data_IF_397747932361
#
_entry.id   IF_397747932361
#
_cell.length_a   1.000
_cell.length_b   1.000
_cell.length_c   1.000
_cell.angle_alpha   90.00
_cell.angle_beta   90.00
_cell.angle_gamma   90.00
#
_symmetry.space_group_name_H-M   'P 1'
#
loop_
_entity.id
_entity.type
_entity.pdbx_description
1 polymer ?
#
# COMPACT_ATOMS: atom_id res chain seq x y z
N UNK A 1 -24.67 -55.53 -51.94
CA UNK A 1 -23.79 -54.29 -52.42
C UNK A 1 -22.40 -54.70 -51.99
N UNK A 2 -21.32 -55.14 -52.74
CA UNK A 2 -20.16 -55.38 -52.01
C UNK A 2 -19.19 -54.42 -52.70
N UNK A 3 -18.63 -54.27 -51.23
CA UNK A 3 -17.55 -52.65 -51.14
C UNK A 3 -16.14 -53.39 -51.38
N UNK A 4 -15.73 -52.81 -52.73
CA UNK A 4 -14.93 -53.31 -52.76
C UNK A 4 -13.44 -52.72 -52.50
N UNK A 5 -12.64 -53.08 -51.67
CA UNK A 5 -11.93 -52.33 -50.61
C UNK A 5 -10.23 -52.25 -51.13
N UNK A 6 -9.97 -51.36 -51.90
CA UNK A 6 -8.48 -51.36 -52.85
C UNK A 6 -7.34 -52.11 -52.18
N UNK A 7 -6.57 -52.73 -53.12
CA UNK A 7 -5.91 -53.91 -52.93
C UNK A 7 -4.54 -53.55 -52.72
N UNK A 8 -4.27 -52.17 -52.70
CA UNK A 8 -3.13 -51.62 -52.09
C UNK A 8 -3.05 -51.52 -50.88
N UNK A 9 -3.83 -51.92 -50.00
CA UNK A 9 -3.43 -51.95 -48.24
C UNK A 9 -3.74 -53.51 -47.95
N UNK A 10 -3.44 -54.44 -48.57
CA UNK A 10 -3.63 -55.74 -48.89
C UNK A 10 -2.29 -56.04 -47.82
N UNK A 11 -1.14 -56.03 -48.22
CA UNK A 11 0.11 -56.13 -47.74
C UNK A 11 0.12 -55.44 -46.48
N UNK A 12 -0.32 -54.43 -46.12
CA UNK A 12 -0.12 -53.80 -44.86
C UNK A 12 -0.95 -54.36 -43.45
N UNK A 13 -2.27 -54.94 -44.06
CA UNK A 13 -3.47 -55.63 -43.24
C UNK A 13 -2.70 -57.11 -42.21
N UNK A 14 -1.05 -57.48 -42.60
CA UNK A 14 -0.44 -58.20 -41.96
C UNK A 14 0.50 -57.99 -40.94
N UNK A 15 0.29 -56.18 -41.25
CA UNK A 15 1.75 -55.94 -40.43
C UNK A 15 1.80 -55.91 -39.02
N UNK A 16 1.80 -56.59 -37.96
CA UNK A 16 1.41 -56.10 -36.51
C UNK A 16 1.71 -54.64 -35.93
N UNK A 17 0.38 -53.86 -36.03
CA UNK A 17 0.28 -52.79 -35.59
C UNK A 17 0.65 -52.75 -34.09
N UNK A 18 2.33 -52.69 -33.82
CA UNK A 18 2.22 -52.45 -32.61
C UNK A 18 1.56 -51.41 -31.81
N UNK A 19 0.51 -51.76 -31.07
CA UNK A 19 -0.26 -50.47 -30.44
C UNK A 19 0.57 -50.05 -29.06
N UNK A 20 0.87 -48.74 -29.65
CA UNK A 20 1.85 -47.42 -28.95
C UNK A 20 1.22 -47.60 -27.90
N UNK A 21 1.75 -47.89 -26.97
CA UNK A 21 1.44 -48.04 -25.26
C UNK A 21 0.96 -46.85 -24.55
N UNK A 22 0.81 -46.07 -25.74
CA UNK A 22 0.02 -44.20 -25.27
C UNK A 22 -1.12 -44.53 -25.67
N UNK A 23 -2.09 -45.05 -26.53
CA UNK A 23 -3.10 -45.66 -27.13
C UNK A 23 -3.86 -46.59 -26.17
N UNK A 24 -3.17 -46.78 -25.47
CA UNK A 24 -3.98 -47.86 -24.21
C UNK A 24 -4.38 -47.07 -23.01
N UNK A 25 -5.48 -47.26 -22.66
CA UNK A 25 -5.95 -46.60 -21.35
C UNK A 25 -5.06 -47.49 -20.00
N UNK A 26 -4.10 -46.30 -19.24
CA UNK A 26 -3.48 -46.48 -18.21
C UNK A 26 -4.20 -47.60 -17.24
N UNK A 27 -3.37 -48.95 -16.66
CA UNK A 27 -4.43 -49.25 -15.18
C UNK A 27 -5.24 -48.29 -14.12
N UNK A 28 -5.75 -48.40 -13.74
CA UNK A 28 -6.29 -47.30 -12.75
C UNK A 28 -5.12 -47.50 -11.21
N UNK A 29 -5.04 -46.79 -11.01
CA UNK A 29 -4.54 -46.08 -9.83
C UNK A 29 -4.79 -46.96 -8.44
N UNK A 30 -4.45 -47.97 -7.57
CA UNK A 30 -4.93 -48.35 -6.38
C UNK A 30 -4.43 -47.87 -5.09
N UNK A 31 -5.46 -47.55 -4.90
CA UNK A 31 -4.88 -46.79 -3.60
C UNK A 31 -4.07 -47.08 -2.50
N UNK A 32 -2.86 -47.08 -1.61
CA UNK A 32 -2.43 -47.89 -0.67
C UNK A 32 -3.34 -48.20 0.01
N UNK A 33 -2.87 -49.24 0.95
CA UNK A 33 -4.12 -49.58 1.94
C UNK A 33 -3.67 -49.05 3.45
N UNK A 34 -2.60 -48.20 3.52
CA UNK A 34 -1.78 -47.48 4.76
C UNK A 34 -2.25 -45.93 4.11
N UNK A 35 -3.31 -46.04 4.31
CA UNK A 35 -4.50 -44.73 4.15
C UNK A 35 -4.61 -44.67 5.81
N UNK A 36 -3.52 -43.80 6.93
CA UNK A 36 -4.21 -43.35 7.38
C UNK A 36 -5.24 -42.87 8.03
N UNK A 37 -6.35 -42.92 8.82
CA UNK A 37 -7.93 -42.62 8.64
C UNK A 37 -8.11 -41.18 9.01
N UNK A 38 -8.30 -40.10 8.35
CA UNK A 38 -8.85 -38.76 8.03
C UNK A 38 -8.93 -38.41 9.15
N UNK A 39 -7.79 -37.81 10.48
CA UNK A 39 -7.81 -37.22 11.00
C UNK A 39 -9.38 -36.19 11.30
N UNK A 40 -10.03 -36.07 12.60
CA UNK A 40 -11.17 -35.33 12.57
C UNK A 40 -10.97 -33.22 12.46
N UNK A 41 -9.41 -33.13 12.32
CA UNK A 41 -8.98 -32.13 11.86
C UNK A 41 -7.66 -32.36 11.30
N UNK A 42 -7.78 -31.46 10.21
CA UNK A 42 -6.54 -31.18 9.11
C UNK A 42 -5.17 -30.34 10.10
N UNK A 43 -5.50 -29.56 11.11
CA UNK A 43 -4.46 -29.50 12.16
C UNK A 43 -3.08 -31.05 12.59
N UNK A 44 -3.85 -31.92 12.70
CA UNK A 44 -2.78 -32.76 13.37
C UNK A 44 -1.79 -33.32 12.45
N UNK A 45 -2.02 -33.03 11.17
CA UNK A 45 -1.28 -33.58 9.87
C UNK A 45 -0.20 -32.34 10.01
N UNK A 46 -0.45 -31.30 10.34
CA UNK A 46 0.42 -30.33 9.58
C UNK A 46 1.40 -30.29 11.28
N UNK A 47 2.52 -31.07 10.68
CA UNK A 47 4.05 -30.90 11.19
C UNK A 47 4.87 -30.10 11.44
N UNK A 48 4.22 -28.75 10.41
CA UNK A 48 4.93 -28.11 10.23
C UNK A 48 4.24 -26.71 11.22
N UNK A 49 5.09 -25.79 11.90
CA UNK A 49 4.43 -24.42 12.76
C UNK A 49 4.04 -23.30 11.69
N UNK A 50 4.74 -23.35 10.40
CA UNK A 50 4.71 -22.41 9.58
C UNK A 50 3.29 -22.40 9.02
N UNK A 51 2.06 -21.68 8.73
CA UNK A 51 1.25 -21.80 7.88
C UNK A 51 1.69 -20.45 6.74
N UNK A 52 1.61 -20.76 5.33
CA UNK A 52 1.66 -19.74 4.47
C UNK A 52 0.84 -18.17 4.50
N UNK A 53 -0.28 -18.34 5.15
CA UNK A 53 -1.38 -17.82 5.41
C UNK A 53 -0.75 -16.49 6.47
N UNK A 54 0.12 -17.19 8.08
CA UNK A 54 0.40 -16.56 9.02
C UNK A 54 1.81 -15.71 8.27
N UNK A 55 2.22 -15.75 7.69
CA UNK A 55 3.71 -15.05 6.76
C UNK A 55 3.13 -14.10 6.00
N UNK A 56 2.12 -14.55 5.05
CA UNK A 56 1.73 -13.67 4.34
C UNK A 56 1.49 -12.13 5.16
N UNK A 57 0.32 -12.64 5.83
CA UNK A 57 -0.26 -11.62 6.53
C UNK A 57 0.94 -10.48 7.47
N UNK A 58 1.87 -11.19 7.74
CA UNK A 58 2.92 -10.24 9.01
C UNK A 58 3.95 -9.75 7.68
N UNK A 59 4.22 -9.99 6.57
CA UNK A 59 5.05 -9.55 5.53
C UNK A 59 3.70 -8.40 5.17
N UNK A 60 2.68 -8.41 4.71
CA UNK A 60 1.48 -7.42 4.60
C UNK A 60 1.54 -6.14 5.77
N UNK A 61 1.68 -6.72 7.00
CA UNK A 61 1.70 -5.62 8.53
C UNK A 61 3.41 -4.54 8.16
N UNK A 62 4.18 -5.74 7.66
CA UNK A 62 5.28 -5.29 8.16
C UNK A 62 5.88 -4.04 6.99
N UNK A 63 5.07 -4.33 6.03
CA UNK A 63 5.57 -3.47 4.40
C UNK A 63 4.29 -2.35 4.67
N UNK A 64 3.29 -2.35 5.41
CA UNK A 64 2.44 -1.12 5.93
C UNK A 64 3.31 0.07 6.81
N UNK A 65 3.68 -0.99 8.28
CA UNK A 65 4.47 -0.16 8.71
C UNK A 65 5.44 0.84 8.35
N UNK A 66 6.26 0.24 7.07
CA UNK A 66 7.56 0.79 6.67
C UNK A 66 6.82 1.79 5.85
N UNK A 67 5.75 1.86 5.30
CA UNK A 67 5.04 2.83 4.22
C UNK A 67 4.64 3.50 5.16
N UNK A 68 4.33 3.68 6.27
CA UNK A 68 3.25 4.82 7.53
C UNK A 68 4.41 5.17 7.99
N UNK A 69 6.06 5.02 8.50
CA UNK A 69 6.81 5.72 8.71
C UNK A 69 7.35 6.46 8.03
N UNK A 70 7.59 5.72 6.57
CA UNK A 70 8.06 7.10 5.42
C UNK A 70 7.08 7.88 5.06
N UNK A 71 5.92 7.40 5.27
CA UNK A 71 5.14 8.98 5.02
C UNK A 71 5.01 9.96 6.33
N UNK A 72 5.35 9.35 7.56
CA UNK A 72 5.70 10.26 8.58
C UNK A 72 6.60 10.85 8.89
N UNK A 73 8.26 10.06 7.95
CA UNK A 73 9.20 11.01 7.73
C UNK A 73 9.24 12.37 7.07
N UNK A 74 8.46 11.88 5.78
CA UNK A 74 8.58 13.25 4.48
C UNK A 74 7.49 13.83 4.98
N UNK A 75 6.66 13.71 5.70
CA UNK A 75 5.07 14.72 6.09
C UNK A 75 4.99 14.30 7.76
N UNK A 76 5.41 14.78 8.36
CA UNK A 76 5.10 15.00 9.78
C UNK A 76 3.58 15.37 9.91
N UNK A 77 2.98 14.98 10.59
CA UNK A 77 1.30 14.94 10.61
C UNK A 77 0.36 14.51 9.76
N UNK A 78 0.88 13.97 8.12
CA UNK A 78 0.00 13.53 7.34
C UNK A 78 -0.27 11.91 7.86
N UNK A 79 -1.90 11.61 7.50
CA UNK A 79 -1.71 10.24 7.76
C UNK A 79 -2.57 9.56 6.65
N UNK A 80 -3.05 8.36 6.36
CA UNK A 80 -3.46 7.95 4.91
C UNK A 80 -4.50 8.27 5.40
N UNK A 81 -5.32 8.47 6.29
CA UNK A 81 -6.89 8.28 6.84
C UNK A 81 -7.31 9.89 6.43
N UNK A 82 -6.51 11.31 6.00
CA UNK A 82 -6.81 12.16 5.45
C UNK A 82 -7.23 13.14 7.09
N UNK A 83 -7.22 12.97 8.14
CA UNK A 83 -6.95 13.21 9.07
C UNK A 83 -6.25 14.65 10.03
N UNK A 84 -5.23 13.99 9.11
CA UNK A 84 -3.76 15.36 9.39
C UNK A 84 -4.65 16.80 8.71
N UNK A 85 -3.72 18.13 9.20
CA UNK A 85 -4.79 18.91 8.67
C UNK A 85 -4.27 19.04 6.79
N UNK A 86 -5.64 18.45 6.33
CA UNK A 86 -6.10 18.90 4.80
C UNK A 86 -5.98 20.23 4.57
N UNK A 87 -4.55 20.88 3.92
CA UNK A 87 -4.86 22.08 3.92
C UNK A 87 -6.43 22.67 2.56
N UNK A 88 -7.55 22.80 3.31
CA UNK A 88 -8.70 22.90 2.44
C UNK A 88 -8.32 24.80 2.34
N UNK A 89 -8.44 24.95 0.88
CA UNK A 89 -8.48 26.11 -0.15
C UNK A 89 -9.21 27.23 0.61
N UNK A 90 -9.36 27.89 1.20
CA UNK A 90 -10.45 28.56 2.11
C UNK A 90 -10.75 29.52 1.14
N UNK A 91 -11.74 29.83 0.14
CA UNK A 91 -12.12 31.00 -0.07
C UNK A 91 -11.98 32.11 -0.32
N UNK A 92 -11.41 33.15 -0.51
CA UNK A 92 -11.05 34.64 -0.07
C UNK A 92 -12.13 35.42 0.83
N UNK A 93 -13.02 35.44 0.09
CA UNK A 93 -14.78 35.77 0.23
C UNK A 93 -14.96 35.30 2.15
N UNK A 94 -14.44 34.26 2.25
CA UNK A 94 -14.49 34.03 3.88
C UNK A 94 -13.28 34.35 4.96
N UNK A 95 -12.17 34.56 4.34
CA UNK A 95 -11.07 34.95 5.07
C UNK A 95 -11.38 36.36 5.73
N UNK A 96 -12.27 37.38 4.71
CA UNK A 96 -12.23 38.73 4.79
C UNK A 96 -13.73 38.50 6.28
N UNK A 97 -14.26 37.99 6.12
CA UNK A 97 -15.10 37.80 7.26
C UNK A 97 -14.52 36.95 8.43
N UNK A 98 -14.15 35.79 8.64
CA UNK A 98 -12.92 35.64 9.94
C UNK A 98 -11.88 36.46 10.58
N UNK A 99 -11.66 37.32 9.76
CA UNK A 99 -10.43 38.23 10.28
C UNK A 99 -11.42 39.55 11.03
N UNK A 100 -12.75 39.61 10.85
CA UNK A 100 -13.62 40.94 11.56
C UNK A 100 -13.71 40.66 12.55
N UNK A 101 -14.42 39.12 12.68
CA UNK A 101 -14.61 38.09 13.75
C UNK A 101 -13.57 38.08 14.92
N UNK A 102 -12.04 38.19 14.35
CA UNK A 102 -11.10 37.61 15.08
C UNK A 102 -10.26 39.14 16.00
N UNK A 103 -10.77 40.17 15.14
CA UNK A 103 -10.41 41.64 15.93
C UNK A 103 -11.53 41.93 16.90
N UNK A 104 -12.61 41.28 17.05
CA UNK A 104 -13.45 41.43 18.27
C UNK A 104 -13.29 40.57 19.62
N UNK A 105 -12.19 39.51 19.13
CA UNK A 105 -11.96 38.61 20.12
C UNK A 105 -10.77 38.61 20.74
N UNK A 106 -9.87 39.78 20.07
CA UNK A 106 -8.53 39.88 20.50
C UNK A 106 -8.34 40.70 21.54
N UNK A 107 -8.74 41.34 22.49
CA UNK A 107 -8.69 41.54 23.58
C UNK A 107 -8.53 41.14 25.07
N UNK A 108 -8.60 39.18 24.94
CA UNK A 108 -8.48 38.34 25.98
C UNK A 108 -7.86 36.65 25.20
N UNK A 109 -6.97 36.75 24.42
CA UNK A 109 -6.56 35.21 24.12
C UNK A 109 -5.17 35.55 24.98
N UNK A 110 -4.80 34.56 25.44
CA UNK A 110 -3.55 34.07 26.08
C UNK A 110 -2.66 34.07 24.82
N UNK A 111 -1.19 34.39 24.86
CA UNK A 111 -0.46 35.06 23.86
C UNK A 111 0.53 33.51 23.20
N UNK A 112 0.39 32.68 22.41
CA UNK A 112 1.05 31.66 21.89
C UNK A 112 2.45 31.82 21.90
N UNK A 113 2.85 30.71 21.89
CA UNK A 113 4.61 30.86 21.59
C UNK A 113 5.23 31.12 20.19
N UNK A 114 4.26 31.46 19.16
CA UNK A 114 4.23 31.69 18.08
C UNK A 114 4.30 33.34 18.30
N UNK A 115 3.45 33.92 19.12
CA UNK A 115 3.44 35.37 19.22
C UNK A 115 5.24 35.93 20.05
N UNK A 116 5.81 35.05 20.65
CA UNK A 116 7.38 35.76 21.30
C UNK A 116 8.12 35.45 20.22
N UNK A 117 7.53 34.84 18.74
CA UNK A 117 8.79 34.62 17.61
C UNK A 117 8.60 35.89 17.24
N UNK A 118 7.30 36.10 16.89
CA UNK A 118 7.20 37.45 15.95
C UNK A 118 7.62 38.61 16.80
N UNK A 119 7.36 38.77 18.43
CA UNK A 119 7.77 39.96 19.05
C UNK A 119 9.57 39.97 18.79
N UNK A 120 10.15 38.69 19.24
CA UNK A 120 11.39 38.33 19.21
C UNK A 120 11.92 38.99 17.62
N UNK A 121 11.55 38.49 16.75
CA UNK A 121 11.48 39.31 15.59
C UNK A 121 11.53 40.50 15.29
N UNK A 122 10.52 41.34 15.55
CA UNK A 122 10.42 42.78 15.49
C UNK A 122 11.35 43.57 16.48
N UNK A 123 11.49 42.65 17.29
CA UNK A 123 12.60 43.71 18.04
C UNK A 123 13.91 43.69 18.03
N UNK A 124 14.44 42.70 16.83
CA UNK A 124 15.80 42.59 15.70
C UNK A 124 15.43 43.98 15.35
N UNK A 125 14.98 43.81 14.46
CA UNK A 125 14.84 44.83 13.50
C UNK A 125 14.76 45.82 13.51
N UNK A 126 14.10 46.45 14.94
CA UNK A 126 13.99 47.78 15.07
C UNK A 126 15.58 48.13 15.85
N UNK A 127 16.00 46.75 15.99
CA UNK A 127 17.57 47.77 16.94
C UNK A 127 18.46 47.50 15.78
N UNK A 128 18.16 46.73 14.29
CA UNK A 128 18.79 47.32 13.32
C UNK A 128 18.21 48.61 12.47
N UNK A 129 17.69 49.21 13.10
CA UNK A 129 17.13 50.20 12.69
C UNK A 129 17.62 51.42 12.95
N UNK A 130 17.76 51.02 14.42
CA UNK A 130 18.59 52.19 15.29
C UNK A 130 20.14 52.28 15.25
N UNK A 131 20.37 51.42 14.41
CA UNK A 131 22.19 51.18 13.74
C UNK A 131 22.52 52.02 12.54
N UNK A 132 21.33 52.57 11.67
CA UNK A 132 21.26 53.35 10.42
C UNK A 132 21.65 55.07 10.92
N UNK A 133 23.65 55.31 10.37
CA UNK A 133 23.32 56.77 9.71
C UNK A 133 22.58 57.64 9.28
N UNK A 134 21.79 58.80 9.94
CA UNK A 134 21.58 59.94 8.99
C UNK A 134 21.65 60.08 7.42
N UNK A 135 21.26 59.79 6.66
CA UNK A 135 21.85 60.26 5.32
C UNK A 135 20.95 61.57 5.22
N UNK A 136 21.55 62.57 5.13
CA UNK A 136 20.83 63.93 5.18
C UNK A 136 20.72 64.22 3.28
N UNK A 137 19.73 65.13 3.02
CA UNK A 137 19.51 65.55 1.94
C UNK A 137 20.04 66.07 0.75
N UNK A 138 20.88 65.45 -0.05
CA UNK A 138 21.61 66.58 -1.02
C UNK A 138 20.94 67.04 -1.92
N UNK A 139 21.43 68.90 -1.70
CA UNK A 139 20.42 69.53 -2.78
C UNK A 139 21.37 69.54 -3.77
#
# INVERSE_FOLDING_TARGET
MSTSVPILYGPSAHVPLIKDPSLRVPPPIAAPQDLHPLPPSLADYFVYPFTLERAIVAERERREAARRAELHRLAPGWDEQGQGAVLVPTPRAQQQQQQQRAAEQATQQPRGPMDELVDHLAALDAKDQSNAPPSGPLF
#
